data_IF_951754357292
#
_entry.id   IF_951754357292
#
_cell.length_a   1.000
_cell.length_b   1.000
_cell.length_c   1.000
_cell.angle_alpha   90.00
_cell.angle_beta   90.00
_cell.angle_gamma   90.00
#
_symmetry.space_group_name_H-M   'P 1'
#
loop_
_entity.id
_entity.type
_entity.pdbx_description
1 polymer ?
#
# COMPACT_ATOMS: atom_id res chain seq x y z
N UNK A 1 -36.07 28.53 -1.87
CA UNK A 1 -35.71 28.48 -3.06
C UNK A 1 -34.35 28.34 -2.02
N UNK A 2 -33.19 29.44 -1.33
CA UNK A 2 -32.07 29.79 -1.26
C UNK A 2 -31.51 28.85 -0.63
N UNK A 3 -32.41 27.54 0.56
CA UNK A 3 -31.67 26.41 0.92
C UNK A 3 -31.51 25.22 0.12
N UNK A 4 -32.23 25.25 -1.09
CA UNK A 4 -32.28 24.35 -2.18
C UNK A 4 -30.48 24.40 -3.31
N UNK A 5 -30.40 25.79 -3.49
CA UNK A 5 -29.50 25.89 -4.34
C UNK A 5 -28.31 25.50 -3.56
N UNK A 6 -28.02 26.15 -2.02
CA UNK A 6 -27.12 25.95 -1.25
C UNK A 6 -26.79 24.33 -1.07
N UNK A 7 -28.13 23.78 -1.20
CA UNK A 7 -27.76 21.81 -0.68
C UNK A 7 -26.70 21.74 -2.17
N UNK A 8 -27.33 21.85 -3.08
CA UNK A 8 -27.21 21.62 -4.73
C UNK A 8 -25.38 22.03 -5.39
N UNK A 9 -25.10 23.42 -4.52
CA UNK A 9 -23.81 23.41 -5.07
C UNK A 9 -22.59 23.12 -3.91
N UNK A 10 -23.43 22.82 -2.79
CA UNK A 10 -22.35 21.52 -1.59
C UNK A 10 -22.02 19.96 -2.54
N UNK A 11 -23.04 19.53 -3.14
CA UNK A 11 -23.28 18.42 -3.65
C UNK A 11 -22.39 18.41 -4.71
N UNK A 12 -22.62 19.35 -5.70
CA UNK A 12 -21.73 20.32 -6.60
C UNK A 12 -20.17 19.67 -6.73
N UNK A 13 -19.30 20.66 -5.48
CA UNK A 13 -18.28 20.54 -4.98
C UNK A 13 -17.77 19.23 -4.34
N UNK A 14 -18.66 18.49 -3.60
CA UNK A 14 -18.26 17.37 -3.42
C UNK A 14 -17.93 16.54 -4.44
N UNK A 15 -19.00 16.08 -5.52
CA UNK A 15 -18.12 15.27 -6.77
C UNK A 15 -17.30 16.06 -7.38
N UNK A 16 -16.94 17.26 -7.51
CA UNK A 16 -16.00 17.38 -8.75
C UNK A 16 -14.39 16.95 -7.59
N UNK A 17 -14.26 17.35 -6.21
CA UNK A 17 -12.90 16.96 -5.49
C UNK A 17 -12.64 14.95 -5.81
N UNK A 18 -13.86 14.37 -5.86
CA UNK A 18 -13.68 12.66 -5.93
C UNK A 18 -12.96 12.68 -7.35
N UNK A 19 -13.44 13.32 -8.39
CA UNK A 19 -12.70 13.97 -9.69
C UNK A 19 -11.09 13.65 -10.02
N UNK A 20 -10.57 13.64 -8.91
CA UNK A 20 -8.92 14.37 -8.88
C UNK A 20 -8.08 13.27 -9.33
N UNK A 21 -8.14 12.35 -9.91
CA UNK A 21 -7.52 11.44 -10.37
C UNK A 21 -6.67 11.70 -11.17
N UNK A 22 -5.24 11.91 -11.01
CA UNK A 22 -4.10 12.04 -12.06
C UNK A 22 -3.61 11.05 -12.77
N UNK A 23 -3.14 11.09 -14.24
CA UNK A 23 -2.88 9.96 -14.84
C UNK A 23 -1.27 10.63 -14.53
N UNK A 24 -0.45 9.64 -14.30
CA UNK A 24 1.45 9.39 -14.16
C UNK A 24 1.75 8.44 -15.29
N UNK A 25 2.66 9.42 -15.96
CA UNK A 25 2.95 9.23 -17.39
C UNK A 25 4.59 7.98 -17.24
N UNK A 26 4.66 7.42 -17.78
CA UNK A 26 5.71 6.08 -17.31
C UNK A 26 7.34 7.39 -17.25
N UNK A 27 7.47 8.10 -17.55
CA UNK A 27 9.17 8.66 -17.54
C UNK A 27 8.58 9.80 -16.38
N UNK A 28 7.63 10.25 -15.26
CA UNK A 28 7.61 10.55 -14.67
C UNK A 28 7.69 9.85 -13.01
N UNK A 29 8.03 8.71 -13.48
CA UNK A 29 8.34 7.91 -12.32
C UNK A 29 9.73 7.84 -11.77
N UNK A 30 10.58 8.22 -12.42
CA UNK A 30 12.10 8.72 -12.25
C UNK A 30 12.13 9.63 -10.95
N UNK A 31 11.15 10.50 -10.89
CA UNK A 31 10.98 11.82 -10.02
C UNK A 31 10.09 10.96 -8.67
N UNK A 32 9.08 10.58 -8.72
CA UNK A 32 8.66 9.96 -8.07
C UNK A 32 9.06 9.07 -7.39
N UNK A 33 9.44 7.77 -7.91
CA UNK A 33 9.95 6.84 -6.91
C UNK A 33 11.20 7.10 -6.50
N UNK A 34 11.23 7.42 -4.87
CA UNK A 34 11.83 8.03 -3.99
C UNK A 34 12.94 6.47 -3.90
N UNK A 35 14.24 6.75 -3.46
CA UNK A 35 15.36 6.03 -3.23
C UNK A 35 14.85 4.77 -2.25
N UNK A 36 14.19 5.54 -0.61
CA UNK A 36 13.33 4.73 -0.03
C UNK A 36 12.51 4.09 0.06
N UNK A 37 11.93 4.13 -1.47
CA UNK A 37 10.87 3.28 -1.60
C UNK A 37 10.89 1.93 -2.40
N UNK A 38 12.51 1.53 -2.47
CA UNK A 38 13.15 0.43 -2.96
C UNK A 38 13.14 -0.43 -1.98
N UNK A 39 12.78 -2.15 -2.65
CA UNK A 39 12.77 -2.76 -1.59
C UNK A 39 13.77 -4.08 -0.84
N UNK A 40 14.10 -4.08 0.43
CA UNK A 40 15.48 -4.90 0.55
C UNK A 40 16.73 -3.66 1.24
N UNK A 41 16.08 -1.72 1.06
CA UNK A 41 17.11 -1.36 1.19
C UNK A 41 17.13 -1.28 3.18
N UNK A 42 16.86 -2.05 3.68
CA UNK A 42 16.76 -2.14 5.10
C UNK A 42 17.12 -3.15 5.56
N UNK A 43 17.95 -3.88 5.56
CA UNK A 43 18.46 -5.40 5.67
C UNK A 43 17.58 -5.66 7.36
N UNK A 44 18.24 -5.13 8.39
CA UNK A 44 17.46 -5.37 9.54
C UNK A 44 16.12 -4.91 9.56
N UNK A 45 14.99 -4.05 9.30
CA UNK A 45 13.74 -3.92 9.05
C UNK A 45 13.26 -5.39 8.30
N UNK A 46 13.85 -5.62 7.25
CA UNK A 46 13.24 -7.09 6.57
C UNK A 46 13.62 -8.10 7.46
N UNK A 47 14.62 -8.30 7.92
CA UNK A 47 14.76 -9.25 8.84
C UNK A 47 13.36 -9.89 10.36
N UNK A 48 13.01 -8.22 10.72
CA UNK A 48 12.06 -8.11 12.00
C UNK A 48 10.90 -8.64 11.11
N UNK A 49 10.80 -8.20 10.07
CA UNK A 49 9.76 -8.64 9.15
C UNK A 49 9.48 -9.58 8.98
N UNK A 50 10.24 -10.07 8.45
CA UNK A 50 10.15 -12.08 8.18
C UNK A 50 10.07 -12.61 9.59
N UNK A 51 10.73 -12.49 10.26
CA UNK A 51 10.59 -13.11 11.86
C UNK A 51 9.22 -13.19 12.28
N UNK A 52 8.60 -11.84 12.16
CA UNK A 52 7.52 -11.52 12.64
C UNK A 52 5.96 -12.16 11.70
N UNK A 53 6.64 -12.00 10.46
CA UNK A 53 5.58 -12.54 9.71
C UNK A 53 5.52 -14.37 9.62
N UNK A 54 6.74 -14.97 9.83
CA UNK A 54 6.91 -16.40 10.26
C UNK A 54 6.17 -17.03 11.42
N UNK A 55 6.65 -16.32 12.47
CA UNK A 55 5.75 -16.19 14.34
C UNK A 55 4.20 -16.31 13.53
N UNK A 56 3.82 -15.18 12.91
CA UNK A 56 2.46 -15.04 12.97
C UNK A 56 1.61 -16.07 11.72
N UNK A 57 2.31 -16.32 10.31
CA UNK A 57 2.28 -17.20 9.66
C UNK A 57 2.85 -18.30 9.37
N UNK A 58 3.12 -19.05 10.32
CA UNK A 58 3.78 -20.27 10.19
C UNK A 58 3.02 -21.66 9.37
N UNK A 59 2.01 -21.58 9.43
CA UNK A 59 1.21 -22.65 9.06
C UNK A 59 0.86 -22.57 7.28
N UNK A 60 1.30 -20.91 6.70
CA UNK A 60 1.12 -21.08 5.69
C UNK A 60 1.86 -20.63 4.07
N UNK A 61 3.23 -21.06 4.90
CA UNK A 61 4.97 -21.07 4.30
C UNK A 61 5.48 -19.63 4.11
N UNK A 62 6.77 -19.96 4.95
CA UNK A 62 7.35 -18.54 4.34
C UNK A 62 8.24 -18.37 3.46
N UNK A 63 8.82 -17.04 3.19
CA UNK A 63 9.90 -17.08 1.80
C UNK A 63 10.96 -17.80 2.34
N UNK A 64 11.37 -18.64 2.57
CA UNK A 64 12.47 -19.78 2.78
C UNK A 64 12.12 -20.88 3.63
N UNK A 65 12.65 -22.32 3.06
CA UNK A 65 12.28 -23.33 3.52
C UNK A 65 12.41 -23.56 5.43
N UNK A 66 11.85 -24.13 5.69
CA UNK A 66 10.85 -24.92 7.03
C UNK A 66 9.96 -23.91 7.54
N UNK A 67 8.81 -23.99 6.83
CA UNK A 67 7.51 -23.93 7.45
C UNK A 67 7.46 -24.83 8.70
N UNK A 68 7.48 -23.78 10.20
CA UNK A 68 6.94 -24.64 11.33
C UNK A 68 5.10 -25.08 11.28
N UNK A 69 4.81 -26.14 10.54
CA UNK A 69 3.51 -26.85 10.35
C UNK A 69 4.24 -28.11 9.94
N UNK A 70 4.14 -29.44 11.25
CA UNK A 70 4.14 -30.70 11.50
C UNK A 70 5.57 -31.13 10.71
N UNK A 71 6.44 -30.09 10.59
CA UNK A 71 7.78 -30.48 10.51
C UNK A 71 8.34 -31.76 9.03
N UNK A 72 7.45 -31.57 8.12
CA UNK A 72 8.02 -32.24 7.34
C UNK A 72 8.60 -31.78 5.91
N UNK A 73 9.65 -31.41 6.18
CA UNK A 73 11.09 -31.60 5.35
C UNK A 73 11.36 -33.56 5.80
#
# INVERSE_FOLDING_TARGET
>A
MKRLIFRSFILMVSIAYLASCAEVKPWQKENLAKPEMQFGDQTLSDRIKSHTYFSKESAHGGTGSSSGGCGCN
#
